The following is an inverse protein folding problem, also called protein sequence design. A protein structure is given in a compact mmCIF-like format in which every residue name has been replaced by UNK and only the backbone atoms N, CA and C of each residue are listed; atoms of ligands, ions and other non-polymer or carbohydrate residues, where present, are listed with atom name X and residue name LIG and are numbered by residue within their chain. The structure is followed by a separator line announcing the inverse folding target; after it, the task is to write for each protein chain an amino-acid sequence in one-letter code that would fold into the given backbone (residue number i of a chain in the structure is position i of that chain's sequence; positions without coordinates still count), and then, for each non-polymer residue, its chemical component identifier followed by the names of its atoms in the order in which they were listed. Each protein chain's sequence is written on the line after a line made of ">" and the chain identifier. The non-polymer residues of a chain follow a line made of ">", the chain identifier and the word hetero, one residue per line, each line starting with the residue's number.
data_IF_710699524631
#
_entry.id   IF_710699524631
#
_cell.length_a   1.000
_cell.length_b   1.000
_cell.length_c   1.000
_cell.angle_alpha   90.00
_cell.angle_beta   90.00
_cell.angle_gamma   90.00
#
_symmetry.space_group_name_H-M   'P 1'
#
loop_
_entity.id
_entity.type
_entity.pdbx_description
1 polymer ?
#
# COMPACT_ATOMS: atom_id res chain seq x y z
N UNK A 1 -13.45 -19.10 -60.57
CA UNK A 1 -12.83 -17.80 -60.13
C UNK A 1 -12.71 -17.06 -58.96
N UNK A 2 -12.18 -17.07 -58.13
CA UNK A 2 -12.00 -15.90 -56.92
C UNK A 2 -11.55 -14.87 -56.83
N UNK A 3 -12.43 -13.79 -56.81
CA UNK A 3 -12.23 -12.28 -55.86
C UNK A 3 -13.28 -11.77 -55.86
N UNK A 4 -13.62 -10.79 -54.71
CA UNK A 4 -13.33 -9.26 -54.22
C UNK A 4 -14.80 -9.61 -53.01
N UNK A 5 -14.97 -8.74 -52.19
CA UNK A 5 -13.49 -7.91 -51.48
C UNK A 5 -13.64 -8.00 -49.94
N UNK A 6 -12.68 -8.41 -49.42
CA UNK A 6 -12.03 -7.78 -48.06
C UNK A 6 -12.57 -6.11 -47.34
N UNK A 7 -13.55 -6.23 -47.29
CA UNK A 7 -13.95 -4.99 -46.44
C UNK A 7 -13.13 -4.80 -44.82
N UNK A 8 -12.11 -4.08 -45.09
CA UNK A 8 -11.48 -3.65 -43.84
C UNK A 8 -12.39 -2.52 -43.12
N UNK A 9 -12.58 -2.98 -42.03
CA UNK A 9 -13.37 -1.92 -41.38
C UNK A 9 -12.22 -2.31 -40.02
N UNK A 10 -11.37 -0.86 -40.30
CA UNK A 10 -10.63 -0.72 -38.80
C UNK A 10 -11.32 0.18 -37.98
N UNK A 11 -10.97 -1.26 -36.98
CA UNK A 11 -11.60 -0.63 -35.49
C UNK A 11 -10.22 0.09 -35.23
N UNK A 12 -10.28 1.21 -35.19
CA UNK A 12 -9.18 2.44 -34.67
C UNK A 12 -9.87 1.90 -32.73
N UNK A 13 -9.68 1.12 -32.14
CA UNK A 13 -9.28 1.22 -31.11
C UNK A 13 -8.33 2.32 -30.52
N UNK A 14 -8.69 3.40 -30.36
CA UNK A 14 -8.13 3.91 -29.51
C UNK A 14 -7.35 3.74 -27.84
N UNK A 15 -6.63 3.34 -28.00
CA UNK A 15 -5.44 2.62 -26.95
C UNK A 15 -5.44 3.48 -26.20
N UNK A 16 -6.47 4.07 -25.51
CA UNK A 16 -6.17 5.02 -24.37
C UNK A 16 -4.64 3.81 -23.19
N UNK A 17 -3.48 4.54 -24.05
CA UNK A 17 -2.17 4.14 -23.42
C UNK A 17 -2.22 4.28 -22.29
N UNK A 18 -2.50 3.34 -21.58
CA UNK A 18 -2.38 3.93 -19.91
C UNK A 18 -0.89 4.36 -19.30
N UNK A 19 -0.68 5.68 -19.88
CA UNK A 19 0.85 6.33 -19.40
C UNK A 19 0.59 5.85 -17.91
N UNK A 20 1.93 5.04 -18.00
CA UNK A 20 2.46 4.42 -16.38
C UNK A 20 2.38 4.98 -15.93
N UNK A 21 1.58 5.27 -14.65
CA UNK A 21 1.41 6.38 -14.25
C UNK A 21 2.39 5.83 -12.67
N UNK A 22 4.00 6.62 -12.40
CA UNK A 22 5.11 6.26 -12.42
C UNK A 22 4.62 6.68 -10.61
N UNK A 23 4.28 5.80 -9.82
CA UNK A 23 4.56 6.10 -8.46
C UNK A 23 5.82 6.47 -8.05
N UNK A 24 6.55 7.28 -8.47
CA UNK A 24 8.00 7.92 -8.58
C UNK A 24 8.16 8.39 -7.33
N UNK A 25 7.34 9.01 -6.54
CA UNK A 25 7.64 9.71 -5.34
C UNK A 25 7.95 8.88 -4.16
N UNK A 26 8.46 9.69 -3.59
CA UNK A 26 8.92 9.32 -1.52
C UNK A 26 8.20 10.22 -1.18
N UNK A 27 7.46 9.52 0.02
CA UNK A 27 6.33 10.26 0.96
C UNK A 27 6.66 9.78 2.13
N UNK A 28 6.44 10.66 3.59
CA UNK A 28 6.64 10.26 4.60
C UNK A 28 4.99 10.17 5.19
N UNK A 29 4.37 9.52 5.51
CA UNK A 29 3.29 9.50 5.88
C UNK A 29 3.45 9.65 7.55
N UNK A 30 2.40 10.62 8.36
CA UNK A 30 2.10 10.87 9.76
C UNK A 30 0.44 10.15 9.48
N UNK A 31 0.62 9.42 10.76
CA UNK A 31 -0.75 8.61 11.19
C UNK A 31 -2.07 10.07 11.94
N UNK A 32 -2.95 10.04 11.60
CA UNK A 32 -3.84 10.66 12.58
C UNK A 32 -4.41 9.16 13.98
N UNK A 33 -4.70 7.86 13.17
CA UNK A 33 -5.31 6.62 13.78
C UNK A 33 -5.17 5.53 13.20
N UNK A 34 -4.98 4.97 14.17
CA UNK A 34 -5.03 3.27 14.18
C UNK A 34 -5.60 2.50 14.78
N UNK A 35 -6.17 1.40 14.06
CA UNK A 35 -7.41 0.62 14.35
C UNK A 35 -7.16 -0.71 14.00
N UNK A 36 -7.89 -1.69 14.74
CA UNK A 36 -8.12 -3.05 14.01
C UNK A 36 -9.47 -3.17 12.80
N UNK A 37 -9.39 -3.67 11.88
CA UNK A 37 -10.33 -3.48 10.74
C UNK A 37 -11.03 -4.96 11.02
N UNK A 38 -12.56 -5.43 10.73
CA UNK A 38 -13.18 -5.94 11.10
C UNK A 38 -13.82 -7.05 9.63
N UNK A 39 -14.03 -8.14 10.26
CA UNK A 39 -13.93 -9.24 8.88
C UNK A 39 -15.43 -8.54 7.56
N UNK A 40 -16.30 -7.84 8.27
CA UNK A 40 -17.15 -7.31 7.59
C UNK A 40 -16.57 -5.91 7.09
N UNK A 41 -15.41 -5.73 7.33
CA UNK A 41 -14.98 -4.06 6.39
C UNK A 41 -14.95 -3.03 7.54
N UNK A 42 -15.74 -3.14 8.92
CA UNK A 42 -15.76 -2.62 9.75
C UNK A 42 -14.21 -1.65 10.64
N UNK A 43 -14.83 -0.49 11.00
CA UNK A 43 -13.70 -0.07 12.19
C UNK A 43 -13.76 -0.85 13.04
N UNK A 44 -12.70 -1.51 14.05
CA UNK A 44 -12.80 -1.94 15.45
C UNK A 44 -11.76 -1.53 16.34
N UNK A 45 -11.54 -1.78 17.07
CA UNK A 45 -10.66 -1.20 18.53
C UNK A 45 -9.57 -0.09 17.82
N UNK A 46 -9.97 1.23 18.74
CA UNK A 46 -8.14 1.53 18.50
C UNK A 46 -6.70 0.88 18.88
N UNK A 47 -5.78 0.95 17.84
CA UNK A 47 -4.89 0.28 18.77
C UNK A 47 -3.68 1.51 19.09
N UNK A 48 -3.09 1.41 20.28
CA UNK A 48 -2.53 2.40 21.08
C UNK A 48 -0.88 2.53 20.46
N UNK A 49 -0.70 2.66 19.10
CA UNK A 49 0.41 2.82 18.76
C UNK A 49 0.56 3.98 18.06
N UNK A 50 1.93 4.62 17.81
CA UNK A 50 2.23 5.61 16.64
C UNK A 50 3.17 5.24 15.65
N UNK A 51 2.74 5.30 14.59
CA UNK A 51 3.73 4.97 13.09
C UNK A 51 4.67 5.94 12.48
N UNK A 52 5.62 5.66 12.34
CA UNK A 52 6.50 6.33 11.43
C UNK A 52 6.64 5.38 10.29
N UNK A 53 5.89 5.84 8.56
CA UNK A 53 5.73 5.72 7.71
C UNK A 53 6.46 6.43 6.88
N UNK A 54 7.13 5.08 5.58
CA UNK A 54 8.31 5.73 4.50
C UNK A 54 7.59 5.15 3.72
N UNK A 55 6.97 5.60 2.24
CA UNK A 55 6.75 4.81 1.21
C UNK A 55 7.39 5.50 -0.35
N UNK A 56 7.52 4.27 -1.14
CA UNK A 56 8.44 4.69 -2.24
C UNK A 56 7.27 3.25 -3.21
N UNK A 57 7.30 3.41 -4.55
CA UNK A 57 7.19 2.60 -5.51
C UNK A 57 8.03 1.30 -4.90
N UNK A 58 9.01 0.67 -4.46
CA UNK A 58 9.71 -0.29 -4.18
C UNK A 58 9.98 -0.43 -2.96
N UNK A 59 9.27 0.42 -1.88
CA UNK A 59 9.74 -0.04 -0.88
C UNK A 59 8.68 0.78 -0.08
N UNK A 60 8.45 -0.30 1.67
CA UNK A 60 8.03 0.46 2.51
C UNK A 60 8.70 0.14 3.86
N UNK A 61 8.75 1.49 4.44
CA UNK A 61 9.15 0.98 6.10
C UNK A 61 8.21 1.48 6.73
N UNK A 62 8.62 1.28 8.10
CA UNK A 62 7.63 1.14 9.05
C UNK A 62 8.08 1.06 10.65
N UNK A 63 8.24 2.00 11.61
CA UNK A 63 9.22 1.92 12.51
C UNK A 63 7.46 2.32 12.89
N UNK A 64 7.40 1.19 14.54
CA UNK A 64 5.89 1.15 15.43
C UNK A 64 6.35 1.04 16.74
N UNK A 65 6.14 2.87 17.26
CA UNK A 65 6.03 2.49 19.03
C UNK A 65 5.33 2.16 19.55
N UNK A 66 5.65 1.07 20.80
CA UNK A 66 4.27 0.63 21.02
C UNK A 66 4.46 1.00 22.49
N UNK A 67 2.52 1.23 23.08
CA UNK A 67 2.83 1.15 24.63
C UNK A 67 3.82 1.31 26.06
N UNK A 68 4.42 -0.09 25.73
CA UNK A 68 5.06 -0.20 26.80
C UNK A 68 6.63 0.37 26.49
N UNK A 69 6.67 1.52 25.41
CA UNK A 69 8.10 1.91 25.68
C UNK A 69 8.94 1.72 24.11
N UNK A 70 8.98 -0.35 23.57
CA UNK A 70 9.50 -1.21 22.91
C UNK A 70 9.09 -0.05 21.97
N UNK A 71 10.03 -0.17 20.63
CA UNK A 71 9.93 0.05 18.87
C UNK A 71 9.89 -1.36 18.15
N UNK A 72 8.98 -1.45 17.17
CA UNK A 72 8.64 -2.57 16.05
C UNK A 72 9.20 -1.82 15.13
N UNK A 73 9.98 -2.30 14.17
CA UNK A 73 10.66 -2.35 13.31
C UNK A 73 10.19 -3.40 12.24
N UNK A 74 9.42 -2.50 11.08
CA UNK A 74 9.22 -3.25 10.08
C UNK A 74 9.85 -3.28 8.76
N UNK A 75 11.20 -4.07 8.84
CA UNK A 75 11.57 -4.10 7.24
C UNK A 75 11.78 -5.38 6.17
N UNK A 76 11.84 -5.44 5.44
CA UNK A 76 11.98 -6.91 4.58
C UNK A 76 12.28 -6.52 2.89
N UNK A 77 12.10 -7.79 2.07
CA UNK A 77 12.36 -7.64 1.14
C UNK A 77 11.05 -7.64 0.59
N UNK A 78 10.96 -6.18 -0.39
CA UNK A 78 9.92 -6.54 -1.18
C UNK A 78 9.49 -7.31 -2.39
N UNK A 79 8.59 -7.58 -2.42
CA UNK A 79 8.72 -9.13 -3.41
C UNK A 79 7.69 -8.99 -4.37
N UNK A 80 6.66 -7.73 -4.40
CA UNK A 80 6.31 -7.10 -5.62
C UNK A 80 5.24 -6.24 -5.37
N UNK A 81 4.76 -5.04 -6.03
CA UNK A 81 4.65 -3.82 -6.55
C UNK A 81 3.14 -3.72 -7.58
N UNK A 82 1.93 -3.94 -7.17
CA UNK A 82 0.76 -3.55 -7.86
C UNK A 82 0.31 -1.99 -7.87
N UNK A 83 0.63 -1.34 -8.64
CA UNK A 83 0.65 0.20 -8.28
C UNK A 83 -0.16 0.81 -9.07
N UNK A 84 -1.21 1.43 -9.07
CA UNK A 84 -3.00 1.37 -9.91
C UNK A 84 -3.01 2.66 -9.08
N UNK A 85 -1.86 3.87 -8.76
CA UNK A 85 -2.56 5.19 -7.74
C UNK A 85 -2.16 6.34 -9.13
N UNK A 86 -2.21 7.25 -9.09
CA UNK A 86 -1.38 8.48 -9.54
C UNK A 86 -0.40 9.08 -9.14
N UNK A 87 0.75 9.83 -9.67
CA UNK A 87 1.63 9.94 -9.37
C UNK A 87 2.19 10.63 -7.83
N UNK A 88 0.87 11.30 -7.95
CA UNK A 88 1.06 11.95 -6.47
C UNK A 88 0.39 11.13 -4.98
N UNK A 89 -0.34 10.26 -5.24
CA UNK A 89 -0.75 9.46 -4.57
C UNK A 89 -2.34 10.41 -3.93
N UNK A 90 -2.63 10.76 -4.64
CA UNK A 90 -3.93 11.23 -4.33
C UNK A 90 -5.21 10.36 -4.53
N UNK A 91 -5.17 9.22 -5.51
CA UNK A 91 -6.40 8.95 -5.93
C UNK A 91 -5.92 7.01 -6.62
N UNK A 92 -6.43 6.37 -5.55
CA UNK A 92 -5.91 5.23 -6.63
C UNK A 92 -5.35 3.64 -5.28
N UNK A 93 -4.71 3.26 -5.60
CA UNK A 93 -4.27 2.09 -4.91
C UNK A 93 -2.99 1.36 -5.37
N UNK A 94 -2.20 1.13 -4.31
CA UNK A 94 -0.74 0.34 -4.15
C UNK A 94 -0.59 -0.08 -3.53
N UNK A 95 -0.03 -1.49 -3.49
CA UNK A 95 -0.15 -2.64 -2.93
C UNK A 95 1.40 -3.56 -2.49
N UNK A 96 2.20 -3.49 -1.61
CA UNK A 96 2.84 -4.03 -1.67
C UNK A 96 3.10 -5.07 -0.97
N UNK A 97 3.65 -6.12 -1.27
CA UNK A 97 3.78 -7.85 -0.78
C UNK A 97 5.80 -7.84 0.05
N UNK A 98 5.27 -8.16 0.93
CA UNK A 98 6.91 -7.90 1.76
C UNK A 98 7.11 -9.07 2.58
N UNK A 99 7.98 -9.56 2.52
CA UNK A 99 8.95 -10.86 3.41
C UNK A 99 9.46 -10.38 4.91
N UNK A 100 8.73 -9.75 5.82
CA UNK A 100 8.69 -8.79 6.58
C UNK A 100 9.85 -9.43 7.50
N UNK A 101 11.09 -8.56 8.01
CA UNK A 101 11.58 -9.16 9.18
C UNK A 101 10.86 -8.16 10.10
N UNK A 102 10.34 -8.77 11.32
CA UNK A 102 9.93 -8.10 12.66
C UNK A 102 10.39 -8.34 13.97
N UNK A 103 11.52 -7.11 14.09
CA UNK A 103 12.05 -7.02 15.46
C UNK A 103 11.36 -6.05 16.53
N UNK A 104 11.46 -6.86 17.52
CA UNK A 104 11.03 -6.83 18.31
C UNK A 104 12.01 -7.11 19.89
N UNK A 105 12.38 -6.19 20.96
CA UNK A 105 13.41 -6.46 21.55
C UNK A 105 14.56 -7.38 21.43
N UNK A 106 14.62 -7.44 20.16
CA UNK A 106 15.94 -8.24 19.98
C UNK A 106 15.36 -9.76 19.55
N UNK A 107 14.04 -10.20 19.33
CA UNK A 107 13.53 -11.14 18.71
C UNK A 107 13.15 -10.87 17.43
N UNK A 108 13.82 -11.76 16.35
CA UNK A 108 13.61 -11.48 15.20
C UNK A 108 12.60 -12.40 14.84
N UNK A 109 11.36 -12.31 13.96
CA UNK A 109 10.27 -13.12 13.17
C UNK A 109 10.05 -12.78 11.69
N UNK A 110 10.30 -14.12 10.79
CA UNK A 110 9.81 -13.53 9.57
C UNK A 110 8.81 -13.79 9.68
N UNK A 111 7.73 -13.05 8.99
CA UNK A 111 6.63 -12.95 8.07
C UNK A 111 5.97 -12.12 7.05
N UNK A 112 5.59 -13.22 6.33
CA UNK A 112 5.00 -12.48 4.74
C UNK A 112 3.86 -11.33 5.29
N UNK A 113 3.73 -10.51 5.05
CA UNK A 113 3.25 -8.80 4.97
C UNK A 113 2.34 -8.59 3.79
N UNK A 114 1.09 -8.33 3.51
CA UNK A 114 0.77 -7.57 3.07
C UNK A 114 0.31 -5.87 2.87
N UNK A 115 1.08 -4.69 2.79
CA UNK A 115 0.79 -3.66 2.67
C UNK A 115 -0.15 -3.02 1.49
N UNK A 116 -1.31 -2.33 1.68
CA UNK A 116 -2.10 -1.74 0.93
C UNK A 116 -2.50 -0.57 1.55
N UNK A 117 -1.90 0.82 0.12
CA UNK A 117 -2.28 1.93 0.41
C UNK A 117 -3.59 2.45 -0.39
N UNK A 118 -4.34 2.88 0.09
CA UNK A 118 -5.63 3.32 -0.35
C UNK A 118 -5.82 5.08 -0.15
N UNK A 119 -5.75 5.72 -1.62
CA UNK A 119 -6.48 7.48 -1.82
C UNK A 119 -7.84 7.13 -2.59
N UNK A 120 -8.32 7.77 -1.96
CA UNK A 120 -9.58 8.19 -2.56
C UNK A 120 -10.24 9.31 -1.87
N UNK A 121 -10.59 10.34 -2.70
CA UNK A 121 -11.37 11.57 -2.31
C UNK A 121 -10.61 12.69 -1.38
N UNK A 122 -8.83 12.54 -1.64
CA UNK A 122 -8.12 13.28 -0.64
C UNK A 122 -7.91 12.68 0.62
N UNK A 123 -8.69 11.29 1.06
CA UNK A 123 -8.23 10.69 2.49
C UNK A 123 -7.44 9.44 1.94
N UNK A 124 -6.39 9.52 2.65
CA UNK A 124 -5.19 8.21 2.35
C UNK A 124 -5.47 7.02 3.92
N UNK A 125 -5.49 6.00 3.34
CA UNK A 125 -5.71 5.39 4.55
C UNK A 125 -4.43 3.83 3.81
N UNK A 126 -3.93 2.99 4.86
CA UNK A 126 -3.33 2.18 5.08
C UNK A 126 -3.18 1.09 5.36
N UNK A 127 -3.53 0.02 4.85
CA UNK A 127 -3.76 -1.58 5.55
C UNK A 127 -2.43 -2.50 5.88
N UNK A 128 -2.16 -3.14 6.68
CA UNK A 128 -1.22 -3.91 6.96
C UNK A 128 -1.54 -5.03 7.87
N UNK A 129 -1.18 -6.49 7.07
CA UNK A 129 -1.65 -7.65 7.51
C UNK A 129 -1.40 -9.11 6.94
N UNK A 130 -1.13 -9.85 7.88
CA UNK A 130 -0.13 -11.18 7.44
C UNK A 130 -0.95 -12.18 6.00
N UNK A 131 -0.06 -12.14 4.84
CA UNK A 131 -0.95 -12.96 3.94
C UNK A 131 -1.54 -13.76 4.12
N UNK A 132 -1.01 -15.19 5.11
CA UNK A 132 -1.89 -15.90 5.81
C UNK A 132 -2.91 -15.69 6.80
N UNK A 133 -2.92 -14.49 7.08
CA UNK A 133 -3.97 -14.24 8.33
C UNK A 133 -4.86 -12.90 7.85
N UNK A 134 -5.61 -12.57 6.81
CA UNK A 134 -5.84 -11.13 6.13
C UNK A 134 -6.85 -10.73 6.79
N UNK A 135 -7.57 -11.46 8.39
CA UNK A 135 -8.83 -11.08 8.79
C UNK A 135 -7.81 -10.28 10.49
N UNK A 136 -6.30 -10.70 10.10
CA UNK A 136 -5.68 -9.83 11.19
C UNK A 136 -5.35 -8.10 10.40
N UNK A 137 -6.13 -7.30 10.14
CA UNK A 137 -5.91 -6.08 9.53
C UNK A 137 -5.81 -5.16 10.48
N UNK A 138 -4.61 -4.13 10.12
CA UNK A 138 -4.93 -3.31 10.98
C UNK A 138 -5.26 -1.92 10.04
N UNK A 139 -5.53 -0.81 10.58
CA UNK A 139 -5.97 0.32 9.09
C UNK A 139 -5.06 1.89 10.01
N UNK A 140 -4.44 1.94 9.23
CA UNK A 140 -3.49 3.50 9.40
C UNK A 140 -4.12 4.66 9.08
N UNK A 141 -4.84 5.44 9.39
CA UNK A 141 -5.72 6.35 8.61
C UNK A 141 -4.33 7.39 8.66
N UNK A 142 -4.09 7.82 7.48
CA UNK A 142 -2.85 8.90 7.27
C UNK A 142 -3.56 10.69 7.74
N UNK A 143 -3.01 10.97 8.47
CA UNK A 143 -2.98 12.76 8.59
C UNK A 143 -2.71 13.74 7.26
N UNK A 144 -1.44 13.21 7.07
CA UNK A 144 -0.88 13.79 6.09
C UNK A 144 0.62 13.10 5.55
N UNK A 145 1.05 13.74 4.04
CA UNK A 145 1.13 12.97 3.86
C UNK A 145 2.86 14.06 3.11
N UNK A 146 4.65 14.38 3.41
CA UNK A 146 5.15 14.82 3.10
C UNK A 146 6.14 14.39 1.97
N UNK A 147 6.63 15.49 0.95
CA UNK A 147 6.99 14.67 -0.15
C UNK A 147 8.90 14.80 0.48
N UNK A 148 9.55 13.37 0.15
CA UNK A 148 10.35 13.24 0.58
C UNK A 148 11.40 13.73 -0.46
N UNK A 149 12.74 14.58 -0.52
CA UNK A 149 13.28 14.76 -2.12
C UNK A 149 14.82 13.58 -1.54
#
# INVERSE_FOLDING_TARGET
>A
MKKVLLMVSLLVLTGIVATAQSCDKKYKLKTERIFSVQEDGSEGEEVPLTAEITISKDSLIMSLALPDGNAMDLTGKHSSTDCKMNADYTEGTIEWKTDAEINQGGQVKQNKMIFKLEAKGGKLKLYGYPEDSPAEKICFQIKEKEDVK
#
